data_IF_204685886770
#
_entry.id   IF_204685886770
#
_cell.length_a   1.000
_cell.length_b   1.000
_cell.length_c   1.000
_cell.angle_alpha   90.00
_cell.angle_beta   90.00
_cell.angle_gamma   90.00
#
_symmetry.space_group_name_H-M   'P 1'
#
loop_
_entity.id
_entity.type
_entity.pdbx_description
1 polymer ?
#
# COMPACT_ATOMS: atom_id res chain seq x y z
N UNK A 1 12.89 -9.59 47.13
CA UNK A 1 12.38 -10.35 45.89
C UNK A 1 11.62 -9.13 44.63
N UNK A 2 12.51 -9.56 43.82
CA UNK A 2 12.13 -8.49 42.93
C UNK A 2 11.10 -8.74 42.05
N UNK A 3 9.92 -8.57 41.90
CA UNK A 3 8.65 -9.34 41.36
C UNK A 3 9.01 -8.59 39.82
N UNK A 4 9.16 -10.09 39.02
CA UNK A 4 9.60 -10.02 37.51
C UNK A 4 8.58 -9.47 36.49
N UNK A 5 8.08 -8.59 35.43
CA UNK A 5 7.53 -8.27 34.85
C UNK A 5 6.79 -9.22 34.28
N UNK A 6 5.50 -9.37 34.17
CA UNK A 6 4.35 -9.93 33.75
C UNK A 6 4.38 -9.74 31.91
N UNK A 7 4.68 -10.50 31.07
CA UNK A 7 4.58 -10.58 30.13
C UNK A 7 3.24 -9.90 29.48
N UNK A 8 2.85 -9.17 28.85
CA UNK A 8 1.32 -8.53 28.67
C UNK A 8 1.29 -9.65 26.94
N UNK A 9 0.42 -10.49 26.98
CA UNK A 9 0.21 -11.50 26.32
C UNK A 9 -0.46 -10.52 25.18
N UNK A 10 0.12 -10.24 23.90
CA UNK A 10 -0.14 -9.39 22.96
C UNK A 10 -1.83 -10.30 22.15
N UNK A 11 -2.99 -9.42 22.30
CA UNK A 11 -4.39 -10.07 21.97
C UNK A 11 -3.55 -10.37 20.67
N UNK A 12 -4.28 -11.52 19.64
CA UNK A 12 -3.93 -11.74 18.74
C UNK A 12 -5.51 -11.24 18.07
N UNK A 13 -4.55 -10.12 17.32
CA UNK A 13 -5.91 -9.17 16.34
C UNK A 13 -7.00 -10.03 15.52
N UNK A 14 -7.97 -9.68 15.55
CA UNK A 14 -8.98 -10.66 15.08
C UNK A 14 -9.23 -10.74 13.39
N UNK A 15 -9.29 -12.13 13.06
CA UNK A 15 -9.10 -12.22 11.69
C UNK A 15 -10.34 -11.98 11.18
N UNK A 16 -10.86 -10.63 10.76
CA UNK A 16 -11.83 -10.53 9.74
C UNK A 16 -11.87 -11.15 8.00
N UNK A 17 -12.76 -12.22 8.11
CA UNK A 17 -12.82 -12.58 7.15
C UNK A 17 -13.60 -11.54 5.92
N UNK A 18 -12.62 -10.83 5.41
CA UNK A 18 -13.38 -9.99 4.26
C UNK A 18 -13.44 -10.39 2.99
N UNK A 19 -14.14 -10.48 1.90
CA UNK A 19 -14.09 -10.83 0.71
C UNK A 19 -13.43 -10.03 -0.31
N UNK A 20 -14.20 -9.05 -0.45
CA UNK A 20 -13.49 -7.81 -1.39
C UNK A 20 -12.98 -6.45 -0.74
N UNK A 21 -12.36 -6.03 -1.23
CA UNK A 21 -11.81 -4.14 -0.72
C UNK A 21 -11.02 -3.66 -1.89
N UNK A 22 -10.49 -2.70 -1.24
CA UNK A 22 -9.67 -1.30 -1.94
C UNK A 22 -8.29 -1.72 -2.13
N UNK A 23 -7.67 -1.49 -2.84
CA UNK A 23 -6.19 -1.58 -3.11
C UNK A 23 -5.70 0.02 -3.43
N UNK A 24 -5.28 0.61 -2.48
CA UNK A 24 -4.83 1.86 -2.66
C UNK A 24 -3.53 2.16 -2.97
N UNK A 25 -2.91 2.49 -4.05
CA UNK A 25 -1.53 2.41 -4.61
C UNK A 25 -1.60 3.87 -4.56
N UNK A 26 -0.92 4.79 -3.42
CA UNK A 26 -0.26 5.60 -3.65
C UNK A 26 1.76 5.67 -4.51
N UNK A 27 1.89 6.34 -5.18
CA UNK A 27 3.09 6.03 -6.14
C UNK A 27 3.72 7.77 -6.33
N UNK A 28 4.42 7.80 -5.12
CA UNK A 28 4.99 9.54 -5.35
C UNK A 28 6.34 9.00 -6.27
N UNK A 29 7.11 10.12 -6.63
CA UNK A 29 8.27 9.72 -6.92
C UNK A 29 9.73 9.19 -6.28
N UNK A 30 9.56 9.04 -5.24
CA UNK A 30 10.82 8.99 -3.96
C UNK A 30 9.93 7.45 -3.41
N UNK A 31 8.88 7.17 -3.19
CA UNK A 31 8.21 5.79 -2.86
C UNK A 31 7.01 5.15 -3.12
N UNK A 32 6.68 4.13 -3.21
CA UNK A 32 5.35 3.70 -3.26
C UNK A 32 5.24 2.76 -2.10
N UNK A 33 3.46 3.36 -1.84
CA UNK A 33 3.03 2.82 -0.57
C UNK A 33 1.88 2.03 -1.03
N UNK A 34 1.83 1.05 -0.36
CA UNK A 34 0.26 0.09 -0.88
C UNK A 34 -0.50 -0.05 -0.05
N UNK A 35 -1.70 0.24 0.66
CA UNK A 35 -2.83 0.29 1.73
C UNK A 35 -4.18 -0.57 1.33
N UNK A 36 -4.28 -1.73 1.68
CA UNK A 36 -5.50 -2.33 1.78
C UNK A 36 -6.13 -2.57 2.24
N UNK A 37 -7.35 -1.89 2.20
CA UNK A 37 -8.93 -1.43 2.58
C UNK A 37 -10.34 -2.41 2.78
N UNK A 38 -10.83 -2.59 3.59
CA UNK A 38 -11.77 -2.68 3.14
C UNK A 38 -12.98 -1.83 2.36
N UNK A 39 -14.30 -2.32 1.92
CA UNK A 39 -15.43 -0.78 1.36
C UNK A 39 -15.55 0.42 2.11
N UNK A 40 -15.67 0.40 3.71
CA UNK A 40 -15.49 1.09 4.25
C UNK A 40 -14.33 1.69 4.76
N UNK A 41 -13.14 1.85 3.96
CA UNK A 41 -11.97 2.56 3.94
C UNK A 41 -11.19 1.96 5.41
N UNK A 42 -11.66 0.95 6.57
CA UNK A 42 -10.83 0.37 7.81
C UNK A 42 -9.62 0.02 6.61
N UNK A 43 -8.37 0.35 7.19
CA UNK A 43 -6.93 -0.66 6.37
C UNK A 43 -7.02 -1.90 6.95
N UNK A 44 -6.68 -2.75 6.53
CA UNK A 44 -6.40 -4.55 6.43
C UNK A 44 -5.07 -4.28 6.72
N UNK A 45 -4.71 -4.38 5.61
CA UNK A 45 -3.03 -4.34 5.54
C UNK A 45 -2.43 -3.46 4.62
N UNK A 46 -0.95 -3.28 5.01
CA UNK A 46 -0.38 -2.29 3.98
C UNK A 46 0.88 -2.40 4.30
N UNK A 47 1.89 -2.04 3.14
CA UNK A 47 3.53 -2.22 2.82
C UNK A 47 4.14 -1.13 2.12
N UNK A 48 5.11 -0.76 2.23
CA UNK A 48 5.80 -0.07 1.59
C UNK A 48 7.01 0.15 1.00
N UNK A 49 7.83 0.43 -0.10
CA UNK A 49 9.07 0.26 -0.33
C UNK A 49 9.54 0.33 0.85
N UNK A 50 9.58 1.16 1.45
CA UNK A 50 10.75 1.55 3.07
C UNK A 50 10.39 0.45 4.34
N UNK A 51 8.99 -0.07 4.30
CA UNK A 51 8.95 -1.48 5.04
C UNK A 51 9.71 -2.39 5.11
N UNK A 52 9.79 -2.75 3.53
CA UNK A 52 10.56 -3.59 2.89
C UNK A 52 12.17 -3.50 3.35
N UNK A 53 12.72 -2.64 3.74
CA UNK A 53 14.16 -2.47 4.36
C UNK A 53 14.82 -1.37 2.69
N UNK A 54 14.15 -1.23 1.62
CA UNK A 54 14.21 -0.35 0.91
C UNK A 54 14.95 1.18 1.16
N UNK A 55 16.33 1.68 0.75
CA UNK A 55 16.53 2.42 1.60
C UNK A 55 16.99 3.99 0.10
N UNK A 56 17.15 5.13 0.67
CA UNK A 56 17.21 6.31 -0.37
C UNK A 56 16.70 5.70 -1.50
N UNK A 57 17.53 6.13 -2.86
CA UNK A 57 17.31 6.12 -4.08
C UNK A 57 16.35 4.78 -4.84
N UNK A 58 16.35 3.57 -3.51
CA UNK A 58 16.43 2.26 -4.07
C UNK A 58 14.93 2.35 -4.12
N UNK A 59 14.05 2.81 -3.23
CA UNK A 59 12.84 3.11 -2.81
C UNK A 59 11.84 4.12 -3.88
N UNK A 60 12.86 4.08 -4.71
CA UNK A 60 11.22 4.67 -6.25
C UNK A 60 11.96 3.76 -7.21
N UNK A 61 12.19 2.51 -7.16
CA UNK A 61 12.63 1.78 -8.18
C UNK A 61 10.89 0.98 -8.18
N UNK A 62 10.56 0.49 -9.52
CA UNK A 62 9.29 -0.26 -10.07
C UNK A 62 9.22 -1.70 -9.30
N UNK A 63 10.76 -2.42 -9.19
CA UNK A 63 11.25 -3.31 -8.37
C UNK A 63 10.67 -3.44 -6.70
N UNK A 64 10.92 -2.14 -6.32
CA UNK A 64 10.59 -2.39 -4.95
C UNK A 64 9.18 -2.02 -4.47
N UNK A 65 8.54 -1.37 -5.94
CA UNK A 65 7.24 -1.39 -5.77
C UNK A 65 5.74 -2.90 -5.50
N UNK A 66 6.71 -3.43 -6.65
CA UNK A 66 6.65 -4.95 -6.91
C UNK A 66 6.73 -5.44 -5.73
N UNK A 67 7.52 -5.53 -4.73
CA UNK A 67 8.10 -6.34 -3.43
C UNK A 67 7.19 -5.84 -3.01
N UNK A 68 6.79 -4.81 -2.13
CA UNK A 68 5.58 -4.07 -1.66
C UNK A 68 4.31 -4.55 -1.88
N UNK A 69 3.53 -4.61 -3.08
CA UNK A 69 2.84 -5.05 -3.42
C UNK A 69 2.39 -6.59 -3.26
N UNK A 70 3.36 -7.18 -3.38
CA UNK A 70 3.35 -8.82 -3.15
C UNK A 70 3.33 -9.20 -1.45
N UNK A 71 3.75 -7.90 -0.68
CA UNK A 71 3.86 -8.10 0.67
C UNK A 71 2.73 -7.92 0.95
N UNK A 72 2.12 -6.41 0.85
CA UNK A 72 0.97 -6.48 1.08
C UNK A 72 -0.44 -7.30 0.84
N UNK A 73 -0.23 -7.67 -0.19
CA UNK A 73 -1.19 -8.56 -0.86
C UNK A 73 -1.18 -10.07 -0.28
N UNK A 74 -0.37 -10.61 0.21
CA UNK A 74 0.41 -11.85 0.98
C UNK A 74 -1.02 -11.65 2.50
N UNK A 75 -0.33 -10.14 2.98
CA UNK A 75 -0.97 -9.75 4.04
C UNK A 75 -2.64 -9.81 3.97
N UNK A 76 -2.88 -9.13 2.99
CA UNK A 76 -4.56 -9.11 2.72
C UNK A 76 -4.86 -10.24 2.71
N UNK A 77 -4.20 -11.57 1.46
CA UNK A 77 -5.16 -12.86 1.35
C UNK A 77 -5.25 -13.27 2.57
N UNK A 78 -4.45 -13.47 3.91
CA UNK A 78 -4.38 -13.81 4.82
C UNK A 78 -5.80 -13.60 5.52
N UNK A 79 -6.83 -12.69 5.58
CA UNK A 79 -7.45 -11.90 6.23
C UNK A 79 -8.64 -12.16 4.62
N UNK A 80 -8.49 -12.81 4.01
CA UNK A 80 -9.33 -13.72 3.42
C UNK A 80 -10.07 -13.35 2.09
N UNK A 81 -9.06 -11.70 1.80
CA UNK A 81 -9.62 -10.76 0.61
C UNK A 81 -9.62 -11.70 -0.83
N UNK A 82 -10.11 -11.64 -1.88
CA UNK A 82 -10.01 -12.32 -3.39
C UNK A 82 -10.31 -11.08 -4.00
N UNK A 83 -11.16 -10.56 -4.14
CA UNK A 83 -11.50 -9.68 -5.09
C UNK A 83 -10.69 -7.86 -4.53
N UNK A 84 -10.23 -6.91 -5.45
CA UNK A 84 -9.97 -5.70 -5.22
C UNK A 84 -10.31 -4.78 -6.49
N UNK A 85 -10.79 -3.47 -5.88
CA UNK A 85 -10.76 -2.22 -6.34
C UNK A 85 -9.56 -1.68 -6.15
N UNK A 86 -8.67 -1.40 -7.44
CA UNK A 86 -7.22 -0.58 -7.30
C UNK A 86 -7.53 0.75 -7.73
N UNK A 87 -7.15 1.75 -6.70
CA UNK A 87 -7.17 3.18 -7.02
C UNK A 87 -5.91 3.71 -6.97
N UNK A 88 -5.56 4.42 -7.79
CA UNK A 88 -3.67 4.65 -7.83
C UNK A 88 -4.09 6.22 -8.13
N UNK A 89 -3.02 6.64 -6.96
CA UNK A 89 -2.84 8.14 -6.78
C UNK A 89 -0.92 7.99 -7.25
N UNK A 90 -1.02 9.49 -8.05
CA UNK A 90 0.55 10.06 -8.44
C UNK A 90 0.64 9.26 -9.36
N UNK A 91 1.94 10.16 -10.15
CA UNK A 91 3.06 9.57 -11.29
C UNK A 91 3.80 8.66 -10.78
N UNK A 92 4.52 8.30 -9.96
CA UNK A 92 5.21 7.71 -9.85
C UNK A 92 5.70 6.51 -10.68
N UNK A 93 6.86 6.19 -10.83
CA UNK A 93 7.48 4.95 -11.48
C UNK A 93 6.91 3.61 -11.22
N UNK A 94 6.64 3.43 -9.60
CA UNK A 94 5.49 2.09 -9.46
C UNK A 94 4.55 1.79 -9.24
N UNK A 95 3.47 2.47 -9.99
CA UNK A 95 2.05 2.12 -10.26
C UNK A 95 1.95 0.97 -11.28
N UNK A 96 2.37 0.63 -12.35
CA UNK A 96 2.17 -0.56 -12.90
C UNK A 96 2.85 -1.46 -12.32
N UNK A 97 4.17 -1.59 -12.09
CA UNK A 97 4.66 -3.04 -11.29
C UNK A 97 3.63 -3.30 -9.80
N UNK A 98 3.44 -2.53 -9.02
CA UNK A 98 2.25 -2.60 -7.86
C UNK A 98 0.73 -3.24 -8.63
N UNK A 99 0.27 -2.86 -9.57
CA UNK A 99 -1.01 -3.36 -10.43
C UNK A 99 -0.77 -4.71 -10.55
N UNK A 100 0.44 -5.03 -11.86
CA UNK A 100 0.87 -6.65 -11.72
C UNK A 100 0.99 -7.52 -11.08
N UNK A 101 1.71 -6.51 -9.80
CA UNK A 101 1.62 -7.43 -8.39
C UNK A 101 0.86 -8.13 -7.66
N UNK A 102 -0.34 -6.80 -7.16
CA UNK A 102 -1.29 -7.10 -6.90
C UNK A 102 -2.50 -8.43 -8.07
N UNK A 103 -1.76 -8.20 -9.04
CA UNK A 103 -3.28 -9.19 -10.14
C UNK A 103 -1.96 -10.70 -9.80
N UNK A 104 -0.95 -10.94 -9.66
CA UNK A 104 0.31 -11.69 -9.68
C UNK A 104 0.03 -12.69 -8.41
N UNK A 105 -0.29 -11.73 -7.11
CA UNK A 105 -0.13 -12.48 -5.85
C UNK A 105 -2.22 -13.65 -6.17
N UNK A 106 -2.92 -13.25 -6.91
CA UNK A 106 -4.06 -14.07 -7.14
C UNK A 106 -5.02 -13.21 -6.61
N UNK A 107 -5.28 -11.66 -6.57
CA UNK A 107 -6.48 -10.89 -6.43
C UNK A 107 -7.07 -10.69 -7.51
N UNK A 108 -8.45 -10.82 -7.60
CA UNK A 108 -9.48 -10.77 -8.87
C UNK A 108 -9.75 -8.77 -9.10
N UNK A 109 -8.69 -8.54 -9.89
CA UNK A 109 -8.83 -6.77 -9.87
C UNK A 109 -9.97 -6.41 -10.97
N UNK A 110 -11.14 -6.02 -10.47
CA UNK A 110 -12.62 -5.48 -10.49
C UNK A 110 -12.53 -4.25 -11.59
N UNK A 111 -11.85 -3.08 -10.59
CA UNK A 111 -11.22 -1.68 -11.33
C UNK A 111 -10.46 -1.24 -10.96
N UNK A 112 -9.81 -0.21 -12.28
CA UNK A 112 -8.58 0.27 -11.88
C UNK A 112 -9.10 1.79 -11.87
N UNK A 113 -9.01 2.61 -10.97
CA UNK A 113 -9.30 4.04 -11.05
C UNK A 113 -8.04 4.76 -10.96
N UNK A 114 -8.04 6.07 -11.55
CA UNK A 114 -6.85 6.91 -11.13
C UNK A 114 -7.76 7.73 -10.17
N UNK A 115 -7.60 8.34 -9.04
CA UNK A 115 -7.72 9.08 -8.03
C UNK A 115 -6.53 9.97 -7.40
N UNK A 116 -5.69 10.71 -8.62
CA UNK A 116 -4.53 11.46 -8.46
C UNK A 116 -4.90 12.88 -8.44
N UNK A 117 -4.86 13.53 -7.40
CA UNK A 117 -5.78 14.91 -7.13
C UNK A 117 -4.88 15.97 -8.26
N UNK A 118 -5.87 17.13 -9.08
CA UNK A 118 -5.66 17.47 -10.10
C UNK A 118 -5.68 18.86 -9.39
N UNK A 119 -5.13 20.02 -9.45
CA UNK A 119 -5.77 21.46 -8.74
C UNK A 119 -5.97 22.05 -9.39
N UNK A 120 -7.41 22.46 -9.43
CA UNK A 120 -7.79 23.60 -10.34
C UNK A 120 -7.18 25.24 -9.81
N UNK A 121 -5.94 25.26 -10.39
CA UNK A 121 -5.41 26.31 -9.82
C UNK A 121 -5.29 27.27 -8.76
N UNK A 122 -5.09 26.38 -7.34
CA UNK A 122 -5.24 26.26 -6.00
C UNK A 122 -4.33 27.16 -5.41
N UNK A 123 -3.63 26.54 -4.30
CA UNK A 123 -2.73 26.95 -3.69
C UNK A 123 -0.82 27.05 -4.82
N UNK A 124 -0.51 28.11 -4.65
CA UNK A 124 0.75 28.01 -5.51
C UNK A 124 2.31 26.89 -5.00
N UNK A 125 1.98 26.12 -6.17
CA UNK A 125 3.16 25.40 -6.53
C UNK A 125 4.73 25.67 -5.39
N UNK A 126 5.49 24.89 -4.75
CA UNK A 126 6.88 25.19 -4.72
C UNK A 126 7.20 25.75 -5.62
N UNK A 127 8.64 26.62 -5.26
CA UNK A 127 9.88 27.66 -6.15
C UNK A 127 10.58 26.11 -7.09
N UNK A 128 10.03 26.55 -8.10
CA UNK A 128 10.87 25.20 -8.79
C UNK A 128 12.56 25.68 -8.83
N UNK A 129 12.85 23.58 -8.51
CA UNK A 129 14.38 23.27 -8.36
C UNK A 129 15.70 23.92 -9.36
N UNK A 130 16.42 24.90 -8.53
CA UNK A 130 17.86 24.99 -9.68
C UNK A 130 18.84 23.81 -9.58
N UNK A 131 18.93 22.85 -8.93
CA UNK A 131 19.66 22.01 -8.89
C UNK A 131 20.48 21.29 -10.12
#
# INVERSE_FOLDING_TARGET
>A
MAKQPTQARVRRRERKNITNGIAHVNSTFNNTMITISDVQGNTIAWSSAGALGFKGSRKSTPFAAQMAAEDAGKKAAEHGMKSIDVEVRGPGSGRESALRALQAVGFSVTSIRDVTPIPHNGCRPRKRRRV
#
